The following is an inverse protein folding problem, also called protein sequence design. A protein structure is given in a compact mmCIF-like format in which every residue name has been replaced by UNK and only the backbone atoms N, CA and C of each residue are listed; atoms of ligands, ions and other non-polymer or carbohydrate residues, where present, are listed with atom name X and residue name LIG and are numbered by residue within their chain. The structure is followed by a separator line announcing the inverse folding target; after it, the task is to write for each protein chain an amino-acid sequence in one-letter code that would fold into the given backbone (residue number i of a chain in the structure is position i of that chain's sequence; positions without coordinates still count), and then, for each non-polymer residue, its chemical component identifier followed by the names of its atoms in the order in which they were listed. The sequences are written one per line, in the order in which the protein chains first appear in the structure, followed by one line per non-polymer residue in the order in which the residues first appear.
data_IF_323973764341
#
_entry.id   IF_323973764341
#
_cell.length_a   1.000
_cell.length_b   1.000
_cell.length_c   1.000
_cell.angle_alpha   90.00
_cell.angle_beta   90.00
_cell.angle_gamma   90.00
#
_symmetry.space_group_name_H-M   'P 1'
#
loop_
_entity.id
_entity.type
_entity.pdbx_description
1 polymer ?
#
# COMPACT_ATOMS: atom_id res chain seq x y z
N UNK A 1 9.52 -35.11 22.55
CA UNK A 1 9.24 -33.53 22.24
C UNK A 1 9.82 -33.73 20.80
N UNK A 2 7.99 -33.50 20.09
CA UNK A 2 8.03 -33.41 18.58
C UNK A 2 8.89 -32.45 18.08
N UNK A 3 9.47 -32.15 17.13
CA UNK A 3 11.00 -31.62 16.50
C UNK A 3 10.29 -31.20 15.37
N UNK A 4 9.41 -30.27 15.21
CA UNK A 4 8.07 -29.33 14.41
C UNK A 4 9.36 -28.52 13.49
N UNK A 5 9.44 -29.28 12.44
CA UNK A 5 10.78 -28.28 11.22
C UNK A 5 9.50 -27.37 10.99
N UNK A 6 9.51 -26.23 11.42
CA UNK A 6 9.10 -25.50 10.79
C UNK A 6 9.80 -25.28 9.50
N UNK A 7 8.57 -25.20 8.37
CA UNK A 7 9.35 -25.00 7.07
C UNK A 7 9.43 -23.64 6.20
N UNK A 8 10.35 -23.37 5.79
CA UNK A 8 10.76 -22.18 5.30
C UNK A 8 10.25 -21.77 4.32
N UNK A 9 9.18 -20.93 4.27
CA UNK A 9 8.54 -20.40 2.91
C UNK A 9 9.43 -18.92 2.47
N UNK A 10 9.46 -18.79 1.50
CA UNK A 10 9.40 -17.90 0.41
C UNK A 10 8.72 -17.03 -0.27
N UNK A 11 8.59 -16.21 0.54
CA UNK A 11 6.89 -15.10 0.37
C UNK A 11 7.64 -13.66 -0.28
N UNK A 12 6.76 -13.93 -1.83
CA UNK A 12 6.97 -12.55 -2.81
C UNK A 12 6.23 -11.53 -2.21
N UNK A 13 6.60 -10.28 -2.44
CA UNK A 13 5.46 -9.35 -1.40
C UNK A 13 6.14 -7.86 -2.45
N UNK A 14 4.78 -7.62 -3.53
CA UNK A 14 4.86 -6.57 -3.91
C UNK A 14 3.75 -5.25 -3.59
N UNK A 15 4.23 -4.35 -4.20
CA UNK A 15 3.35 -2.71 -4.10
C UNK A 15 3.08 -2.62 -5.80
N UNK A 16 1.74 -2.13 -6.21
CA UNK A 16 1.91 -1.78 -7.46
C UNK A 16 2.88 -1.13 -8.10
N UNK A 17 3.66 -1.37 -9.10
CA UNK A 17 4.93 -0.63 -10.37
C UNK A 17 5.74 -0.48 -9.14
N UNK A 18 6.30 -1.56 -8.39
CA UNK A 18 7.54 -1.51 -7.55
C UNK A 18 8.05 -2.77 -7.95
N UNK A 19 9.77 -3.35 -7.49
CA UNK A 19 10.04 -4.79 -7.61
C UNK A 19 9.85 -5.42 -6.44
N UNK A 20 9.24 -6.88 -6.65
CA UNK A 20 8.91 -7.81 -5.50
C UNK A 20 10.29 -7.77 -4.52
N UNK A 21 9.15 -7.64 -2.96
CA UNK A 21 10.50 -7.80 -1.88
C UNK A 21 9.83 -9.53 -1.74
N UNK A 22 11.01 -10.22 -1.32
CA UNK A 22 11.64 -11.46 -1.19
C UNK A 22 11.79 -11.76 0.26
N UNK A 23 10.45 -12.61 1.25
CA UNK A 23 10.85 -12.66 2.35
C UNK A 23 10.63 -14.03 2.52
N UNK A 24 11.80 -13.99 3.93
CA UNK A 24 11.73 -15.81 4.16
C UNK A 24 11.21 -15.98 5.56
N UNK A 25 10.61 -16.56 5.94
CA UNK A 25 9.46 -16.87 7.08
C UNK A 25 9.00 -18.46 7.05
N UNK A 26 8.60 -18.96 8.56
CA UNK A 26 8.73 -20.00 8.58
C UNK A 26 6.66 -20.26 8.65
N UNK A 27 6.21 -21.31 7.89
CA UNK A 27 4.97 -21.30 7.86
C UNK A 27 3.69 -21.14 9.27
N UNK A 28 4.48 -21.46 10.43
CA UNK A 28 4.22 -21.12 11.37
C UNK A 28 3.97 -19.74 12.16
N UNK A 29 5.16 -18.84 11.20
CA UNK A 29 4.61 -17.13 11.54
C UNK A 29 3.25 -16.64 11.18
N UNK A 30 3.12 -15.63 12.04
CA UNK A 30 2.38 -15.01 12.25
C UNK A 30 2.44 -13.77 10.72
N UNK A 31 0.65 -13.52 10.08
CA UNK A 31 0.65 -12.59 8.95
C UNK A 31 1.37 -10.67 9.08
N UNK A 32 1.37 -10.94 10.81
CA UNK A 32 1.77 -9.51 11.67
C UNK A 32 3.61 -9.48 10.98
N UNK A 33 4.63 -11.02 10.86
CA UNK A 33 5.78 -10.91 11.08
C UNK A 33 5.92 -10.27 9.50
N UNK A 34 5.43 -10.60 8.50
CA UNK A 34 5.15 -10.14 7.28
C UNK A 34 5.15 -8.71 7.15
N UNK A 35 4.74 -8.26 7.76
CA UNK A 35 4.46 -6.37 7.92
C UNK A 35 5.47 -5.91 8.63
N UNK A 36 5.87 -6.54 10.03
CA UNK A 36 7.25 -5.93 10.26
C UNK A 36 8.42 -6.17 9.77
N UNK A 37 9.08 -7.25 8.88
CA UNK A 37 9.79 -7.31 8.23
C UNK A 37 9.89 -6.06 6.88
N UNK A 38 8.45 -5.80 6.42
CA UNK A 38 8.09 -4.77 5.48
C UNK A 38 8.30 -3.49 6.24
N UNK A 39 7.69 -3.19 7.27
CA UNK A 39 8.16 -2.07 8.13
C UNK A 39 9.72 -1.81 8.31
N UNK A 40 10.92 -2.22 8.27
CA UNK A 40 12.02 -2.28 8.84
C UNK A 40 12.69 -1.96 7.37
N UNK A 41 11.77 -2.59 6.14
CA UNK A 41 12.29 -2.36 4.75
C UNK A 41 12.00 -1.10 3.88
N UNK A 42 11.10 -1.22 4.58
CA UNK A 42 10.29 0.15 3.47
C UNK A 42 9.79 1.84 4.02
N UNK A 43 9.97 1.38 5.42
CA UNK A 43 9.81 2.57 6.27
C UNK A 43 8.37 3.16 6.46
N UNK A 44 7.74 1.98 6.58
CA UNK A 44 6.05 2.04 6.80
C UNK A 44 5.52 1.84 7.72
N UNK A 45 4.90 2.21 8.51
CA UNK A 45 4.10 1.95 9.70
C UNK A 45 3.05 0.27 9.34
N UNK A 46 3.32 -0.09 10.63
CA UNK A 46 2.82 -1.68 10.33
C UNK A 46 1.21 -1.19 10.19
N UNK A 47 0.60 -0.39 10.66
CA UNK A 47 -0.73 -0.04 10.71
C UNK A 47 -1.47 0.63 9.82
N UNK A 48 -0.33 0.74 8.79
CA UNK A 48 -0.71 1.32 7.59
C UNK A 48 -0.75 0.19 6.16
N UNK A 49 -0.21 -0.91 6.31
CA UNK A 49 -0.38 -1.88 5.79
C UNK A 49 -1.15 -3.21 5.57
N UNK A 50 -1.83 -2.98 4.83
CA UNK A 50 -3.02 -3.84 4.29
C UNK A 50 -2.16 -5.48 3.46
N UNK A 51 -2.73 -6.50 3.13
CA UNK A 51 -2.09 -7.71 2.58
C UNK A 51 -2.74 -8.34 2.34
N UNK A 52 -2.96 -8.70 0.70
CA UNK A 52 -4.05 -9.19 0.18
C UNK A 52 -3.25 -10.19 -0.99
N UNK A 53 -3.84 -11.66 -0.35
CA UNK A 53 -3.77 -12.68 -1.43
C UNK A 53 -5.09 -13.77 -2.38
N UNK A 54 -5.33 -13.68 -2.81
CA UNK A 54 -6.81 -14.80 -3.59
C UNK A 54 -7.25 -13.73 -3.83
N UNK A 55 -7.92 -12.30 -3.68
CA UNK A 55 -8.72 -11.67 -3.06
C UNK A 55 -9.20 -11.58 -1.61
N UNK A 56 -8.38 -12.28 -0.98
CA UNK A 56 -9.09 -11.79 0.25
C UNK A 56 -7.71 -11.28 1.56
N UNK A 57 -8.43 -10.21 2.11
CA UNK A 57 -7.60 -9.78 3.14
C UNK A 57 -6.69 -10.62 4.50
N UNK A 58 -5.07 -10.53 4.50
CA UNK A 58 -5.07 -11.27 5.40
C UNK A 58 -4.94 -11.09 6.84
N UNK A 59 -5.09 -12.08 8.07
CA UNK A 59 -5.66 -11.68 9.05
C UNK A 59 -4.14 -11.38 9.95
N UNK A 60 -3.59 -10.05 10.57
CA UNK A 60 -2.38 -10.39 11.69
C UNK A 60 -2.21 -11.44 12.49
N UNK A 61 -3.27 -12.13 12.82
CA UNK A 61 -3.30 -13.06 14.66
C UNK A 61 -3.28 -14.23 13.76
N UNK A 62 -3.47 -14.77 12.24
CA UNK A 62 -3.20 -15.34 11.77
C UNK A 62 -1.84 -16.26 11.26
N UNK A 63 -1.91 -17.36 11.12
CA UNK A 63 -0.74 -18.15 10.88
C UNK A 63 -0.14 -18.27 9.38
N UNK A 64 0.91 -17.95 8.49
CA UNK A 64 0.74 -18.01 7.01
C UNK A 64 0.23 -19.08 6.45
N UNK A 65 0.39 -20.37 7.20
CA UNK A 65 -0.43 -22.04 7.53
C UNK A 65 -1.58 -21.58 6.88
N UNK A 66 -2.67 -20.84 7.81
CA UNK A 66 -3.47 -20.88 7.99
C UNK A 66 -4.71 -20.00 7.39
N UNK A 67 -3.65 -19.17 6.61
CA UNK A 67 -3.84 -18.38 5.21
C UNK A 67 -3.58 -19.02 4.00
N UNK A 68 -3.37 -19.96 3.70
CA UNK A 68 -3.04 -20.80 3.27
C UNK A 68 -1.67 -20.13 2.10
N UNK A 69 -0.85 -19.46 2.78
CA UNK A 69 0.26 -19.02 2.29
C UNK A 69 1.37 -20.01 2.03
N UNK A 70 1.83 -20.33 0.87
CA UNK A 70 2.59 -21.23 0.63
C UNK A 70 3.93 -21.41 0.15
N UNK A 71 5.23 -21.95 -0.10
CA UNK A 71 6.54 -21.18 -0.66
C UNK A 71 6.55 -21.16 -2.05
N UNK A 72 6.82 -19.71 -1.94
CA UNK A 72 6.42 -18.87 -3.55
C UNK A 72 5.41 -18.36 -3.92
N UNK A 73 4.14 -18.38 -2.51
CA UNK A 73 3.06 -17.35 -2.80
C UNK A 73 2.86 -15.57 -3.66
N UNK A 74 2.27 -14.91 -3.48
CA UNK A 74 2.47 -14.16 -3.96
C UNK A 74 1.50 -13.40 -3.33
N UNK A 75 2.00 -12.20 -2.44
CA UNK A 75 0.85 -11.53 -1.76
C UNK A 75 1.25 -9.75 -2.20
N UNK A 76 0.29 -8.78 -2.46
CA UNK A 76 0.11 -7.99 -2.32
C UNK A 76 0.09 -7.04 -0.96
N UNK A 77 1.15 -5.79 -1.20
CA UNK A 77 0.84 -4.89 0.10
C UNK A 77 0.17 -3.73 -0.59
N UNK A 78 -0.97 -3.82 -0.01
CA UNK A 78 -1.88 -1.96 -0.02
C UNK A 78 -1.61 -1.55 1.11
N UNK A 79 -1.69 0.19 1.32
CA UNK A 79 -1.24 1.03 1.85
C UNK A 79 -2.62 1.42 2.32
N UNK A 80 -3.15 1.46 3.39
CA UNK A 80 -4.11 2.75 3.86
C UNK A 80 -3.46 3.85 3.85
N UNK A 81 -3.70 4.61 3.72
CA UNK A 81 -3.38 6.02 3.75
C UNK A 81 -3.13 7.18 4.29
N UNK A 82 -2.71 6.93 5.18
CA UNK A 82 -2.44 8.40 6.04
C UNK A 82 -1.58 8.95 5.40
N UNK A 83 -0.52 9.09 4.71
CA UNK A 83 0.68 9.26 4.71
C UNK A 83 0.57 10.42 3.29
N UNK A 84 -0.01 9.89 1.95
CA UNK A 84 0.08 10.64 0.83
C UNK A 84 -1.30 11.69 1.35
N UNK A 85 -2.11 11.24 1.82
CA UNK A 85 -3.51 12.11 2.32
C UNK A 85 -2.72 12.93 3.31
N UNK A 86 -2.04 12.73 4.42
CA UNK A 86 -1.47 14.38 4.94
C UNK A 86 -0.50 15.25 3.95
N UNK A 87 0.62 14.68 2.77
CA UNK A 87 1.26 15.55 2.20
C UNK A 87 -0.16 15.95 1.00
N UNK A 88 -0.96 15.19 0.63
CA UNK A 88 -1.92 16.12 0.04
C UNK A 88 -2.75 17.14 0.46
N UNK A 89 -2.94 17.34 1.94
CA UNK A 89 -3.46 18.16 2.87
C UNK A 89 -2.87 19.19 2.52
N UNK A 90 -1.54 18.76 3.37
CA UNK A 90 -0.73 20.05 3.57
C UNK A 90 -0.24 21.25 2.19
N UNK A 91 -0.31 20.44 0.91
CA UNK A 91 -0.14 21.18 -0.29
C UNK A 91 -1.52 21.75 -0.45
N UNK A 92 -2.45 20.99 -0.11
CA UNK A 92 -3.95 21.95 -0.61
C UNK A 92 -4.10 22.77 0.50
N UNK A 93 -3.94 22.46 1.57
CA UNK A 93 -3.71 24.04 2.76
C UNK A 93 -2.69 25.05 1.88
N UNK A 94 -1.39 24.39 1.65
CA UNK A 94 -0.70 25.89 1.38
C UNK A 94 -0.93 26.77 -0.33
N UNK A 95 -2.05 25.87 -1.10
CA UNK A 95 -2.12 26.29 -2.33
C UNK A 95 -3.39 27.36 -1.88
N UNK A 96 -4.07 27.16 -1.22
CA UNK A 96 -5.86 27.74 -1.00
C UNK A 96 -5.65 28.75 0.43
N UNK A 97 -4.28 29.06 0.79
CA UNK A 97 -4.19 29.89 1.61
C UNK A 97 -3.63 31.28 1.13
N UNK A 98 -3.21 31.08 -0.16
CA UNK A 98 -3.67 32.45 -1.39
C UNK A 98 -4.60 32.83 -1.73
N UNK A 99 -6.45 32.13 -1.23
CA UNK A 99 -7.15 32.57 -2.42
C UNK A 99 -8.00 33.56 -1.79
N UNK A 100 -7.90 34.83 -1.48
CA UNK A 100 -8.84 35.35 -1.00
C UNK A 100 -10.53 35.17 -1.22
N UNK A 101 -11.07 35.70 -0.43
CA UNK A 101 -12.69 35.62 0.09
C UNK A 101 -13.16 34.10 0.31
N UNK A 102 -11.85 32.68 0.40
CA UNK A 102 -12.66 31.53 0.74
C UNK A 102 -12.83 31.76 2.29
N UNK A 103 -13.93 30.94 3.01
CA UNK A 103 -13.68 30.73 4.59
C UNK A 103 -12.97 30.18 4.57
N UNK A 104 -12.95 29.71 6.05
CA UNK A 104 -13.13 28.79 6.36
C UNK A 104 -13.27 27.09 6.30
N UNK A 105 -14.28 27.41 6.70
CA UNK A 105 -15.16 26.49 6.15
C UNK A 105 -15.50 26.15 4.91
N UNK A 106 -15.23 26.50 3.96
CA UNK A 106 -14.95 26.08 2.82
C UNK A 106 -13.95 25.60 2.04
N UNK A 107 -12.89 26.34 2.61
CA UNK A 107 -11.33 25.82 2.53
C UNK A 107 -11.55 24.41 3.06
N UNK A 108 -12.01 23.94 3.94
CA UNK A 108 -11.92 22.77 4.97
C UNK A 108 -12.47 21.80 4.11
N UNK A 109 -14.34 21.94 3.80
CA UNK A 109 -14.78 21.24 2.87
C UNK A 109 -14.15 20.86 1.51
N UNK A 110 -13.08 21.53 0.73
CA UNK A 110 -13.04 21.85 -0.39
C UNK A 110 -11.64 20.53 -0.07
N UNK A 111 -10.87 21.00 0.80
CA UNK A 111 -9.67 19.75 0.75
C UNK A 111 -10.52 18.45 1.42
N UNK A 112 -10.59 18.36 1.84
CA UNK A 112 -11.67 17.17 2.31
C UNK A 112 -12.38 16.67 1.46
N UNK A 113 -13.32 17.26 0.39
CA UNK A 113 -13.97 16.24 -0.84
C UNK A 113 -12.69 16.10 -1.77
N UNK A 114 -11.60 16.68 -2.01
CA UNK A 114 -10.51 16.66 -2.96
C UNK A 114 -9.92 15.46 -2.19
N UNK A 115 -9.60 15.40 -0.88
CA UNK A 115 -9.07 14.11 -0.39
C UNK A 115 -9.91 12.74 -0.55
N UNK A 116 -11.49 13.25 -0.43
CA UNK A 116 -12.05 11.95 -0.21
C UNK A 116 -12.03 11.39 -1.89
N UNK A 117 -12.25 12.51 -2.70
CA UNK A 117 -12.31 11.80 -4.15
C UNK A 117 -10.83 11.08 -5.15
N UNK A 118 -9.69 11.78 -4.37
CA UNK A 118 -8.14 10.84 -4.23
C UNK A 118 -8.80 9.62 -3.75
N UNK A 119 -9.40 9.24 -2.77
CA UNK A 119 -9.33 7.63 -1.98
C UNK A 119 -10.33 7.13 -2.81
N UNK A 120 -11.43 7.17 -3.27
CA UNK A 120 -12.13 6.86 -4.34
C UNK A 120 -12.15 6.66 -5.50
N UNK A 121 -11.20 7.22 -6.01
CA UNK A 121 -10.52 7.00 -7.16
C UNK A 121 -9.57 5.83 -7.19
N UNK A 122 -8.37 5.92 -6.17
CA UNK A 122 -8.01 4.73 -6.27
C UNK A 122 -8.30 3.55 -5.91
N UNK A 123 -9.35 3.50 -5.42
CA UNK A 123 -10.45 2.16 -4.83
C UNK A 123 -10.60 1.87 -6.22
N UNK A 124 -10.58 2.40 -6.78
CA UNK A 124 -11.72 2.11 -8.32
C UNK A 124 -11.01 1.92 -9.38
N UNK A 125 -9.62 2.44 -9.53
CA UNK A 125 -8.58 1.83 -10.45
C UNK A 125 -7.85 0.47 -9.96
N UNK A 126 -8.44 -0.56 -11.73
CA UNK A 126 -7.88 -1.96 -11.69
C UNK A 126 -6.52 -1.70 -12.09
N UNK A 127 -5.65 -2.83 -11.37
CA UNK A 127 -4.29 -3.03 -11.44
C UNK A 127 -3.56 -2.28 -13.41
N UNK A 128 -4.51 -3.11 -14.26
CA UNK A 128 -4.65 -2.66 -15.24
C UNK A 128 -4.34 -1.05 -15.85
N UNK A 129 -5.50 -0.28 -15.17
CA UNK A 129 -5.37 1.09 -15.38
C UNK A 129 -4.56 1.56 -14.89
N UNK A 130 -4.31 1.41 -13.71
CA UNK A 130 -2.42 1.85 -12.69
C UNK A 130 -1.57 1.51 -13.71
N UNK A 131 -1.43 0.56 -14.18
CA UNK A 131 0.12 -0.03 -15.59
C UNK A 131 -0.03 1.04 -16.57
N UNK A 132 -1.28 1.72 -16.87
CA UNK A 132 -1.21 2.18 -18.26
C UNK A 132 -0.82 3.74 -18.08
N UNK A 133 -1.38 4.53 -17.11
CA UNK A 133 -1.44 5.23 -16.04
C UNK A 133 0.16 5.82 -15.61
N UNK A 134 0.58 4.70 -15.24
CA UNK A 134 2.17 4.95 -14.89
C UNK A 134 3.53 4.61 -16.06
N UNK A 135 3.08 3.78 -17.28
CA UNK A 135 3.42 3.94 -18.66
C UNK A 135 3.26 5.20 -19.49
N UNK A 136 2.33 5.36 -19.12
CA UNK A 136 1.98 6.91 -19.85
C UNK A 136 2.55 8.28 -19.24
N UNK A 137 2.93 8.34 -18.30
CA UNK A 137 3.74 9.63 -17.83
C UNK A 137 5.24 9.05 -17.94
N UNK A 138 5.57 8.15 -17.81
CA UNK A 138 7.04 7.92 -18.29
C UNK A 138 7.49 7.85 -19.59
N UNK A 139 5.95 7.85 -20.38
CA UNK A 139 6.79 8.43 -21.52
C UNK A 139 6.38 9.52 -22.15
N UNK A 140 6.35 10.64 -21.53
CA UNK A 140 6.14 11.85 -21.43
C UNK A 140 7.40 12.42 -21.07
N UNK A 141 7.96 11.97 -20.18
CA UNK A 141 9.47 12.56 -19.39
C UNK A 141 10.18 11.95 -21.01
N UNK A 142 10.30 11.32 -22.01
CA UNK A 142 11.27 10.97 -22.42
C UNK A 142 11.03 11.41 -23.86
N UNK A 143 9.90 12.10 -23.55
CA UNK A 143 9.43 13.11 -25.69
C UNK A 143 9.88 14.15 -25.51
N UNK A 144 10.52 14.94 -24.67
CA UNK A 144 10.73 16.08 -25.04
C UNK A 144 12.64 16.55 -24.64
N UNK A 145 13.40 15.60 -25.55
CA UNK A 145 14.69 15.75 -25.69
C UNK A 145 14.91 16.20 -27.27
#
# INVERSE_FOLDING_TARGET
LANMSSNVLRVKVSRISKPCILLQLSDSSLVMHIKEQLSERLHIPVEEQRLIMNGKFLNDNNTLLSEEVVDGSHVYLLLSTPRHEAQLKDTLENLLKGVANLSDADRFAAINSAIQRYSELLDTLSLDDIERYASAMKNKSQGES
#
